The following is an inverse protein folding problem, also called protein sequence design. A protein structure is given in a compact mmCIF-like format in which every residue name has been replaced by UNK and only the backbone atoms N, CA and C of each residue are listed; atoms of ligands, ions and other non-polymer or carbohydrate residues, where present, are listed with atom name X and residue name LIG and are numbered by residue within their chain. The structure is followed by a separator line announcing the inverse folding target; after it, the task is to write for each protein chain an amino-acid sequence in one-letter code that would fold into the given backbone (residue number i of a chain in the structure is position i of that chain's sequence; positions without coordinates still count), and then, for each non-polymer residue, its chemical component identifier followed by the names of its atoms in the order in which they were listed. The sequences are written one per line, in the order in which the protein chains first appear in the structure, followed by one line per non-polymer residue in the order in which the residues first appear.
data_IF_190485799126
#
_entry.id   IF_190485799126
#
_cell.length_a   1.000
_cell.length_b   1.000
_cell.length_c   1.000
_cell.angle_alpha   90.00
_cell.angle_beta   90.00
_cell.angle_gamma   90.00
#
_symmetry.space_group_name_H-M   'P 1'
#
loop_
_entity.id
_entity.type
_entity.pdbx_description
1 polymer ?
#
# COMPACT_ATOMS: atom_id res chain seq x y z
N UNK A 1 -3.93 23.29 27.23
CA UNK A 1 -4.78 24.00 26.08
C UNK A 1 -4.12 23.50 24.45
N UNK A 2 -5.29 23.21 23.44
CA UNK A 2 -5.14 22.82 21.70
C UNK A 2 -4.63 24.10 21.44
N UNK A 3 -5.25 25.22 21.88
CA UNK A 3 -5.48 26.60 20.80
C UNK A 3 -4.02 27.91 20.66
N UNK A 4 -3.34 27.98 19.70
CA UNK A 4 -3.14 28.88 19.86
C UNK A 4 -2.92 30.30 19.63
N UNK A 5 -3.49 30.87 21.00
CA UNK A 5 -3.80 31.86 21.14
C UNK A 5 -2.89 33.29 20.43
N UNK A 6 -2.27 33.08 20.10
CA UNK A 6 -1.63 34.41 19.53
C UNK A 6 -1.74 34.37 17.41
N UNK A 7 -2.52 33.71 16.96
CA UNK A 7 -3.38 33.73 15.45
C UNK A 7 -4.48 34.20 15.50
N UNK A 8 -5.06 34.91 14.89
CA UNK A 8 -5.90 35.87 14.47
C UNK A 8 -7.23 34.62 13.77
N UNK A 9 -8.38 33.54 14.77
CA UNK A 9 -8.88 32.70 14.26
C UNK A 9 -9.72 33.29 12.74
N UNK A 10 -9.84 34.84 12.76
CA UNK A 10 -10.23 35.22 11.13
C UNK A 10 -9.50 34.93 9.76
N UNK A 11 -8.29 34.85 10.36
CA UNK A 11 -6.97 35.11 9.53
C UNK A 11 -7.23 33.47 9.34
N UNK A 12 -6.32 32.68 10.08
CA UNK A 12 -6.21 31.48 10.10
C UNK A 12 -6.54 30.49 11.01
N UNK A 13 -8.15 29.56 11.58
CA UNK A 13 -8.67 29.11 12.15
C UNK A 13 -7.97 27.89 12.12
N UNK A 14 -7.14 27.28 11.37
CA UNK A 14 -6.73 26.27 11.50
C UNK A 14 -5.13 26.29 12.46
N UNK A 15 -4.51 27.16 12.20
CA UNK A 15 -3.56 27.50 12.98
C UNK A 15 -3.73 28.00 15.12
N UNK A 16 -5.01 28.70 14.54
CA UNK A 16 -5.56 28.60 15.75
C UNK A 16 -5.78 27.95 16.55
N UNK A 17 -6.41 26.77 15.97
CA UNK A 17 -7.58 25.61 16.61
C UNK A 17 -6.09 24.65 16.98
N UNK A 18 -5.21 24.27 16.11
CA UNK A 18 -4.35 23.18 15.94
C UNK A 18 -2.83 23.23 15.62
N UNK A 19 -2.48 25.02 15.43
CA UNK A 19 -0.91 24.65 15.61
C UNK A 19 0.19 24.42 16.80
N UNK A 20 -0.64 24.58 18.05
CA UNK A 20 0.23 24.03 19.24
C UNK A 20 0.09 22.86 19.13
N UNK A 21 -1.01 21.92 18.58
CA UNK A 21 -1.20 20.71 18.48
C UNK A 21 0.33 20.16 17.58
N UNK A 22 0.28 20.46 16.22
CA UNK A 22 1.35 20.36 15.46
C UNK A 22 2.33 20.27 15.79
N UNK A 23 2.82 21.75 16.24
CA UNK A 23 4.34 21.46 17.06
C UNK A 23 4.66 20.71 18.13
N UNK A 24 3.94 20.04 19.12
CA UNK A 24 4.27 19.14 19.73
C UNK A 24 4.01 17.42 19.16
N UNK A 25 3.89 17.21 18.54
CA UNK A 25 3.23 16.21 17.60
C UNK A 25 3.98 15.78 15.91
N UNK A 26 5.47 16.32 16.15
CA UNK A 26 6.48 16.21 14.98
C UNK A 26 5.82 14.60 14.16
N UNK A 27 5.78 14.14 13.05
CA UNK A 27 5.00 12.88 12.57
C UNK A 27 6.61 12.26 12.83
N UNK A 28 6.20 10.98 13.38
CA UNK A 28 6.81 9.68 13.27
C UNK A 28 7.71 9.27 12.38
N UNK A 29 8.69 8.79 12.46
CA UNK A 29 9.71 7.81 11.41
C UNK A 29 9.15 6.98 10.88
N UNK A 30 8.01 6.09 11.47
CA UNK A 30 7.58 5.45 11.22
C UNK A 30 6.37 5.12 9.88
N UNK A 31 5.67 6.88 10.36
CA UNK A 31 4.51 7.45 9.43
C UNK A 31 5.06 8.47 8.44
N UNK A 32 3.52 8.67 7.49
CA UNK A 32 3.86 9.43 6.42
C UNK A 32 3.22 10.95 7.09
N UNK A 33 1.81 10.69 7.91
CA UNK A 33 1.20 11.42 8.37
C UNK A 33 0.73 11.68 9.87
N UNK A 34 0.53 12.61 10.64
CA UNK A 34 -0.08 12.14 12.02
C UNK A 34 -1.08 13.23 12.61
N UNK A 35 -2.18 12.48 13.25
CA UNK A 35 -3.69 13.45 13.81
C UNK A 35 -3.53 12.66 14.62
N UNK A 36 -5.00 13.66 15.02
CA UNK A 36 -5.74 12.87 16.32
C UNK A 36 -6.56 11.70 15.92
N UNK A 37 -6.87 11.44 14.71
CA UNK A 37 -7.45 10.16 14.27
C UNK A 37 -6.08 8.96 14.50
N UNK A 38 -5.00 9.07 13.89
CA UNK A 38 -3.74 8.38 14.04
C UNK A 38 -3.83 7.58 15.74
N UNK A 39 -3.96 9.07 16.90
CA UNK A 39 -3.81 8.75 18.08
C UNK A 39 -4.56 7.59 18.47
N UNK A 40 -5.96 8.09 18.16
CA UNK A 40 -7.38 7.06 18.30
C UNK A 40 -6.81 5.89 18.27
N UNK A 41 -6.63 5.71 16.40
CA UNK A 41 -6.14 4.77 16.16
C UNK A 41 -5.47 3.69 16.78
N UNK A 42 -4.06 4.03 17.14
CA UNK A 42 -3.04 3.16 18.07
C UNK A 42 -4.05 3.05 19.86
N UNK A 43 -4.49 4.02 20.16
CA UNK A 43 -5.10 3.61 21.30
C UNK A 43 -6.07 2.08 21.33
N UNK A 44 -6.62 2.16 20.36
CA UNK A 44 -7.84 1.16 19.50
C UNK A 44 -6.76 0.03 19.40
N UNK A 45 -5.78 0.38 18.63
CA UNK A 45 -5.07 -1.20 18.83
C UNK A 45 -4.23 -1.53 19.20
N UNK A 46 -3.80 -1.02 20.58
CA UNK A 46 -3.25 -1.32 21.93
C UNK A 46 -4.26 -2.00 22.92
N UNK A 47 -5.67 -1.65 23.18
CA UNK A 47 -6.63 -2.71 23.49
C UNK A 47 -6.74 -3.74 22.63
N UNK A 48 -7.26 -3.84 21.51
CA UNK A 48 -7.42 -5.04 20.88
C UNK A 48 -6.05 -5.79 20.52
N UNK A 49 -4.70 -5.60 21.07
CA UNK A 49 -3.52 -6.03 21.19
C UNK A 49 -3.55 -6.76 22.36
N UNK A 50 -3.92 -6.16 23.92
CA UNK A 50 -4.65 -6.72 24.91
C UNK A 50 -5.52 -7.66 25.29
N UNK A 51 -6.36 -7.40 23.92
CA UNK A 51 -7.57 -8.35 24.13
C UNK A 51 -6.88 -9.90 23.17
N UNK A 52 -6.28 -9.51 22.13
CA UNK A 52 -5.87 -10.67 20.79
C UNK A 52 -4.48 -11.34 22.15
N UNK A 53 -3.79 -11.20 23.06
CA UNK A 53 -2.47 -11.39 23.93
C UNK A 53 -3.07 -11.86 24.69
N UNK A 54 -4.22 -11.74 25.85
CA UNK A 54 -4.79 -11.93 27.00
C UNK A 54 -5.10 -14.17 26.28
N UNK A 55 -4.65 -14.58 28.10
CA UNK A 55 -4.75 -16.04 28.09
C UNK A 55 -5.87 -16.48 28.47
N UNK A 56 -6.85 -15.59 28.69
CA UNK A 56 -8.16 -16.14 28.48
C UNK A 56 -9.11 -16.44 27.65
N UNK A 57 -9.48 -17.90 28.06
CA UNK A 57 -10.39 -18.46 26.60
C UNK A 57 -11.56 -17.70 26.36
N UNK A 58 -11.56 -17.49 24.82
CA UNK A 58 -12.71 -16.85 24.71
C UNK A 58 -14.06 -17.95 24.33
N UNK A 59 -15.33 -17.21 24.58
CA UNK A 59 -16.43 -18.11 24.50
C UNK A 59 -16.78 -18.43 22.70
N UNK A 60 -16.10 -17.52 21.73
CA UNK A 60 -16.27 -17.59 20.55
C UNK A 60 -15.61 -18.47 19.94
N UNK A 61 -15.80 -19.05 19.00
CA UNK A 61 -14.88 -19.65 17.90
C UNK A 61 -13.79 -18.54 16.94
N UNK A 62 -14.63 -17.78 16.41
CA UNK A 62 -14.41 -17.05 15.72
C UNK A 62 -13.52 -16.14 16.42
N UNK A 63 -13.45 -15.66 17.81
CA UNK A 63 -12.53 -14.87 18.67
C UNK A 63 -11.30 -15.74 18.91
N UNK A 64 -11.63 -17.03 19.40
CA UNK A 64 -10.28 -18.18 19.43
C UNK A 64 -9.82 -18.04 18.11
N UNK A 65 -10.19 -18.67 16.66
CA UNK A 65 -9.63 -18.21 15.72
C UNK A 65 -8.50 -17.20 15.39
N UNK A 66 -9.17 -16.09 15.46
CA UNK A 66 -8.27 -14.60 15.62
C UNK A 66 -7.15 -14.50 16.66
N UNK A 67 -7.55 -14.67 17.38
CA UNK A 67 -6.24 -15.21 18.51
C UNK A 67 -4.93 -16.10 17.36
N UNK A 68 -5.44 -17.04 17.58
CA UNK A 68 -4.58 -17.76 16.57
C UNK A 68 -3.91 -17.34 15.08
N UNK A 69 -4.59 -16.59 14.63
CA UNK A 69 -4.28 -15.70 13.33
C UNK A 69 -2.89 -14.68 13.67
N UNK A 70 -3.69 -13.97 14.95
CA UNK A 70 -2.68 -13.30 15.50
C UNK A 70 -1.15 -13.56 15.92
N UNK A 71 -1.16 -14.50 16.90
CA UNK A 71 -0.29 -15.18 17.37
C UNK A 71 1.11 -15.67 15.99
N UNK A 72 0.29 -16.00 14.83
CA UNK A 72 1.17 -16.71 13.56
C UNK A 72 1.45 -15.28 13.49
N UNK A 73 0.59 -14.78 13.33
CA UNK A 73 1.27 -13.26 12.20
C UNK A 73 2.01 -12.62 12.92
N UNK A 74 2.71 -12.24 14.41
CA UNK A 74 3.29 -11.93 15.54
C UNK A 74 4.56 -12.48 15.45
N UNK A 75 5.05 -14.21 15.28
CA UNK A 75 5.31 -14.93 15.49
C UNK A 75 7.00 -14.37 14.24
N UNK A 76 7.89 -13.69 14.54
CA UNK A 76 9.11 -13.37 13.30
C UNK A 76 10.07 -14.07 12.91
N UNK A 77 9.94 -14.87 14.18
CA UNK A 77 11.09 -15.97 14.08
C UNK A 77 10.69 -16.99 12.67
N UNK A 78 9.53 -17.38 13.33
CA UNK A 78 9.06 -18.75 12.09
C UNK A 78 8.45 -18.23 10.70
N UNK A 79 8.21 -17.06 10.41
CA UNK A 79 8.20 -16.31 9.50
C UNK A 79 9.39 -15.98 8.62
N UNK A 80 10.36 -15.62 9.17
CA UNK A 80 11.50 -15.33 8.58
C UNK A 80 12.53 -16.65 8.35
N UNK A 81 12.38 -17.52 9.36
CA UNK A 81 13.05 -19.42 8.65
C UNK A 81 12.06 -19.90 7.89
N UNK A 82 10.98 -19.20 7.49
CA UNK A 82 9.63 -19.75 6.21
C UNK A 82 10.36 -19.11 4.85
N UNK A 83 10.71 -17.88 4.89
CA UNK A 83 11.03 -17.13 3.79
C UNK A 83 9.51 -16.85 3.04
N UNK A 84 9.94 -16.63 1.36
CA UNK A 84 9.59 -16.60 0.60
C UNK A 84 9.02 -18.04 0.39
N UNK A 85 9.79 -18.90 0.41
CA UNK A 85 9.50 -20.61 -0.14
C UNK A 85 8.03 -21.12 -0.39
N UNK A 86 7.66 -20.75 0.66
CA UNK A 86 5.79 -21.36 0.71
C UNK A 86 4.88 -20.25 -0.28
N UNK A 87 5.10 -18.93 -0.74
CA UNK A 87 4.56 -18.24 -1.73
C UNK A 87 5.53 -19.01 -3.14
N UNK A 88 6.38 -18.87 -3.30
CA UNK A 88 6.91 -19.60 -4.75
C UNK A 88 6.31 -21.22 -4.74
N UNK A 89 6.08 -21.39 -4.06
CA UNK A 89 5.12 -22.59 -4.92
C UNK A 89 3.72 -22.69 -4.63
N UNK A 90 3.13 -21.40 -4.48
CA UNK A 90 1.63 -20.88 -4.78
C UNK A 90 1.75 -20.05 -5.73
N UNK A 91 2.37 -19.34 -6.53
CA UNK A 91 2.04 -18.54 -7.37
C UNK A 91 1.41 -18.55 -8.28
N UNK A 92 0.56 -17.45 -8.77
CA UNK A 92 -1.13 -17.50 -9.17
C UNK A 92 -0.72 -16.29 -9.94
N UNK A 93 -1.66 -16.49 -11.52
CA UNK A 93 -1.32 -15.58 -12.74
C UNK A 93 -2.67 -14.99 -12.42
N UNK A 94 -3.01 -13.50 -11.72
CA UNK A 94 -4.50 -12.74 -11.70
C UNK A 94 -4.34 -11.92 -12.65
N UNK A 95 -5.16 -11.24 -12.64
CA UNK A 95 -5.54 -9.72 -13.50
C UNK A 95 -4.67 -8.56 -13.00
N UNK A 96 -3.97 -8.38 -13.75
CA UNK A 96 -2.46 -7.48 -13.93
C UNK A 96 -3.21 -5.97 -13.50
N UNK A 97 -2.66 -5.21 -12.27
CA UNK A 97 -2.78 -3.52 -12.38
C UNK A 97 -1.58 -2.68 -12.46
N UNK A 98 -1.66 -1.91 -12.28
CA UNK A 98 -0.06 -1.18 -12.09
C UNK A 98 0.14 -1.41 -10.53
N UNK A 99 1.19 -2.20 -10.29
CA UNK A 99 2.09 -2.77 -9.60
C UNK A 99 2.10 -1.36 -8.12
N UNK A 100 2.54 -0.06 -8.95
CA UNK A 100 2.53 0.92 -7.76
C UNK A 100 1.16 1.69 -7.01
N UNK A 101 -0.12 0.76 -7.92
CA UNK A 101 -1.34 1.14 -7.08
C UNK A 101 -2.07 1.84 -7.94
N UNK A 102 -3.18 2.01 -7.25
CA UNK A 102 -4.44 2.26 -7.61
C UNK A 102 -4.09 4.05 -7.65
N UNK A 103 -4.38 5.34 -8.69
CA UNK A 103 -4.17 6.37 -8.70
C UNK A 103 -3.01 6.64 -9.17
N UNK A 104 -1.58 5.69 -9.45
CA UNK A 104 -0.64 6.32 -9.45
C UNK A 104 0.15 6.17 -11.52
N UNK A 105 -0.75 5.97 -12.10
CA UNK A 105 -0.52 6.63 -13.53
C UNK A 105 0.54 7.08 -13.93
N UNK A 106 0.19 8.52 -13.33
CA UNK A 106 0.93 10.10 -13.53
C UNK A 106 2.41 9.67 -13.14
N UNK A 107 2.51 9.32 -12.12
CA UNK A 107 3.86 7.89 -11.87
C UNK A 107 4.10 7.93 -13.18
N UNK A 108 3.74 6.71 -13.70
CA UNK A 108 4.49 6.07 -15.17
C UNK A 108 4.94 7.28 -16.49
N UNK A 109 3.79 8.45 -16.28
CA UNK A 109 3.62 9.06 -17.81
C UNK A 109 4.31 10.72 -17.37
N UNK A 110 4.68 10.81 -16.02
CA UNK A 110 5.29 12.25 -15.99
C UNK A 110 6.77 11.71 -15.41
N UNK A 111 7.66 11.24 -16.24
CA UNK A 111 8.95 11.32 -15.90
C UNK A 111 9.70 11.87 -14.79
N UNK A 112 9.54 13.56 -15.25
CA UNK A 112 10.38 14.79 -15.02
C UNK A 112 9.83 14.96 -13.50
N UNK A 113 8.46 14.43 -12.97
CA UNK A 113 8.08 15.06 -11.96
C UNK A 113 8.04 13.46 -10.88
N UNK A 114 7.93 12.78 -11.81
CA UNK A 114 8.02 11.54 -10.31
C UNK A 114 9.29 10.18 -10.84
N UNK A 115 10.28 10.79 -11.50
CA UNK A 115 11.06 9.67 -11.86
C UNK A 115 11.97 9.19 -10.97
N UNK A 116 11.80 10.01 -9.48
CA UNK A 116 12.28 9.30 -8.12
C UNK A 116 11.74 8.36 -8.02
N UNK A 117 10.47 8.34 -7.95
CA UNK A 117 9.43 7.33 -7.49
C UNK A 117 9.78 6.10 -8.22
N UNK A 118 10.12 6.39 -9.75
CA UNK A 118 10.13 4.87 -10.73
C UNK A 118 11.59 4.36 -10.26
N UNK A 119 12.46 5.20 -10.00
CA UNK A 119 13.80 4.65 -9.77
C UNK A 119 13.93 3.68 -8.40
N UNK A 120 13.24 4.38 -7.50
CA UNK A 120 13.11 3.84 -5.94
C UNK A 120 12.09 2.54 -6.23
N UNK A 121 11.19 2.20 -7.11
CA UNK A 121 10.13 1.09 -7.66
C UNK A 121 11.20 0.09 -8.77
N UNK A 122 11.33 0.48 -9.19
CA UNK A 122 12.65 -0.21 -10.56
C UNK A 122 13.87 -1.17 -9.27
N UNK A 123 14.55 -0.53 -8.29
CA UNK A 123 15.16 -0.69 -7.33
C UNK A 123 14.42 -2.08 -6.55
N UNK A 124 13.24 -1.45 -5.87
CA UNK A 124 12.51 -2.22 -5.28
C UNK A 124 12.03 -3.56 -5.68
N UNK A 125 11.82 -3.48 -6.94
CA UNK A 125 11.27 -4.95 -7.77
C UNK A 125 12.73 -5.90 -8.12
N UNK A 126 13.75 -5.24 -8.17
CA UNK A 126 14.64 -5.90 -8.14
C UNK A 126 15.10 -6.67 -7.25
N UNK A 127 15.35 -6.00 -6.09
CA UNK A 127 15.80 -6.17 -4.84
C UNK A 127 14.72 -7.73 -4.42
N UNK A 128 13.38 -7.19 -4.32
CA UNK A 128 12.23 -8.74 -4.65
C UNK A 128 12.53 -9.73 -5.36
N UNK A 129 12.91 -9.44 -6.63
CA UNK A 129 13.31 -10.51 -7.60
C UNK A 129 14.17 -11.19 -6.72
N UNK A 130 15.68 -10.98 -6.13
CA UNK A 130 16.67 -11.70 -5.94
C UNK A 130 16.45 -12.15 -4.95
N UNK A 131 15.95 -11.59 -3.49
CA UNK A 131 15.30 -12.21 -2.17
C UNK A 131 14.25 -13.36 -3.08
N UNK A 132 13.39 -13.21 -3.87
CA UNK A 132 13.06 -14.96 -3.79
C UNK A 132 13.41 -15.73 -5.36
N UNK A 133 14.59 -15.66 -5.45
CA UNK A 133 15.94 -16.11 -5.88
C UNK A 133 16.65 -16.99 -5.48
N UNK A 134 17.10 -16.14 -4.16
CA UNK A 134 17.41 -16.17 -2.87
C UNK A 134 16.91 -17.65 -2.12
N UNK A 135 15.62 -17.24 -1.61
CA UNK A 135 14.68 -17.90 -1.39
C UNK A 135 14.30 -19.34 -1.89
N UNK A 136 14.15 -19.89 -3.02
CA UNK A 136 14.19 -20.57 -3.93
C UNK A 136 15.48 -21.19 -4.49
N UNK A 137 16.39 -21.56 -3.90
CA UNK A 137 17.74 -21.83 -4.10
C UNK A 137 18.30 -21.56 -5.60
N UNK A 138 17.63 -20.67 -6.26
CA UNK A 138 17.54 -20.35 -8.05
C UNK A 138 19.28 -19.65 -7.86
N UNK A 139 19.46 -19.68 -9.23
CA UNK A 139 21.12 -18.54 -9.60
C UNK A 139 20.68 -17.48 -9.66
N UNK A 140 20.75 -16.20 -9.33
CA UNK A 140 20.85 -14.89 -9.63
C UNK A 140 21.76 -14.18 -11.05
N UNK A 141 21.30 -13.47 -11.63
CA UNK A 141 21.79 -12.63 -12.67
C UNK A 141 21.14 -11.84 -12.42
N UNK A 142 22.27 -10.58 -12.40
CA UNK A 142 21.32 -9.16 -12.32
C UNK A 142 20.81 -8.68 -13.17
N UNK A 143 22.25 -8.82 -14.32
CA UNK A 143 21.69 -8.28 -15.80
C UNK A 143 20.35 -8.39 -15.92
N UNK A 144 20.29 -9.97 -16.35
CA UNK A 144 18.86 -10.21 -16.74
C UNK A 144 18.14 -9.87 -15.88
N UNK A 145 17.82 -9.79 -14.32
CA UNK A 145 17.07 -9.19 -13.64
C UNK A 145 16.68 -7.98 -13.93
N UNK A 146 17.58 -7.32 -13.86
CA UNK A 146 17.25 -5.92 -14.55
C UNK A 146 16.78 -5.58 -15.59
N UNK A 147 17.02 -5.94 -16.80
CA UNK A 147 16.55 -6.18 -18.08
C UNK A 147 14.86 -6.73 -17.74
N UNK A 148 14.77 -7.32 -17.25
CA UNK A 148 12.87 -7.86 -17.27
C UNK A 148 12.39 -7.05 -16.28
N UNK A 149 13.00 -6.73 -15.23
CA UNK A 149 12.09 -5.39 -14.84
C UNK A 149 11.71 -4.19 -15.42
N UNK A 150 13.01 -3.75 -15.98
CA UNK A 150 13.11 -2.48 -16.94
C UNK A 150 11.67 -2.96 -18.06
N UNK A 151 11.61 -4.03 -19.00
CA UNK A 151 10.68 -4.46 -19.73
C UNK A 151 9.06 -4.42 -18.61
N UNK A 152 8.97 -4.81 -17.43
CA UNK A 152 8.03 -4.98 -16.56
C UNK A 152 7.57 -3.37 -16.65
N UNK A 153 9.01 -2.56 -16.09
CA UNK A 153 8.33 -0.88 -16.23
C UNK A 153 7.46 -0.09 -17.57
N UNK A 154 8.18 -0.52 -18.77
CA UNK A 154 7.56 -0.11 -19.80
C UNK A 154 6.28 -0.66 -20.23
N UNK A 155 6.04 -1.79 -19.59
CA UNK A 155 4.86 -2.55 -19.93
C UNK A 155 3.57 -2.00 -19.17
N UNK A 156 4.21 -1.43 -18.15
CA UNK A 156 3.13 -0.99 -16.96
C UNK A 156 2.84 0.47 -17.51
N UNK A 157 3.75 1.15 -18.27
CA UNK A 157 3.91 2.32 -18.91
C UNK A 157 3.30 2.55 -20.08
N UNK A 158 2.84 1.68 -20.68
CA UNK A 158 1.74 1.63 -21.73
C UNK A 158 0.73 0.99 -21.36
N UNK A 159 0.37 0.44 -20.35
CA UNK A 159 -1.00 0.36 -19.48
C UNK A 159 -1.40 1.40 -18.82
N UNK A 160 -0.53 2.60 -18.05
CA UNK A 160 -0.73 4.01 -17.98
C UNK A 160 -1.33 4.65 -18.93
N UNK A 161 -1.05 4.86 -20.25
CA UNK A 161 -1.60 5.69 -20.98
C UNK A 161 -2.79 5.17 -21.37
N UNK A 162 -3.16 3.70 -21.87
CA UNK A 162 -4.69 3.26 -21.80
C UNK A 162 -5.69 3.48 -20.78
N UNK A 163 -4.80 4.09 -19.38
CA UNK A 163 -5.80 3.74 -18.06
C UNK A 163 -6.89 5.49 -18.63
N UNK A 164 -8.18 5.25 -18.01
CA UNK A 164 -8.68 6.43 -17.87
C UNK A 164 -8.26 7.48 -16.31
N UNK A 165 -7.34 8.43 -16.23
CA UNK A 165 -7.44 9.66 -15.35
C UNK A 165 -8.47 9.59 -14.16
N UNK A 166 -8.07 10.00 -13.35
CA UNK A 166 -8.40 9.90 -12.07
C UNK A 166 -9.58 10.73 -12.19
N UNK A 167 -9.70 12.17 -12.51
CA UNK A 167 -10.59 13.08 -12.46
C UNK A 167 -11.73 13.04 -13.14
N UNK A 168 -11.12 11.99 -14.17
CA UNK A 168 -12.44 11.85 -15.29
C UNK A 168 -13.37 10.47 -14.78
N UNK A 169 -12.61 9.53 -13.68
CA UNK A 169 -13.16 8.52 -13.16
C UNK A 169 -14.63 9.30 -11.99
N UNK A 170 -14.61 10.18 -11.67
CA UNK A 170 -15.60 10.44 -10.74
C UNK A 170 -16.95 11.19 -11.16
N UNK A 171 -17.42 10.80 -12.12
CA UNK A 171 -18.34 11.07 -12.42
C UNK A 171 -18.94 9.61 -12.66
N UNK A 172 -19.98 8.86 -12.07
CA UNK A 172 -20.40 7.50 -11.74
C UNK A 172 -21.35 7.78 -13.29
N UNK A 173 -22.39 8.30 -13.22
CA UNK A 173 -22.82 8.40 -14.83
C UNK A 173 -22.23 8.14 -15.92
N UNK A 174 -21.05 8.75 -15.85
CA UNK A 174 -20.38 8.67 -17.45
C UNK A 174 -19.50 7.59 -17.11
N UNK A 175 -19.22 7.18 -16.24
CA UNK A 175 -18.74 5.87 -16.04
C UNK A 175 -19.42 4.26 -16.43
N UNK A 176 -20.64 4.63 -16.27
CA UNK A 176 -21.84 3.45 -16.27
C UNK A 176 -21.73 3.22 -17.73
N UNK A 177 -21.53 2.52 -18.11
CA UNK A 177 -21.63 2.52 -19.80
C UNK A 177 -22.52 1.09 -20.35
N UNK A 178 -23.79 1.00 -19.83
CA UNK A 178 -24.21 0.00 -19.76
C UNK A 178 -24.47 -0.94 -21.18
N UNK A 179 -24.09 -2.03 -21.53
CA UNK A 179 -24.03 -2.59 -23.33
C UNK A 179 -24.63 -4.30 -23.33
N UNK A 180 -24.83 -4.46 -24.25
CA UNK A 180 -25.30 -6.02 -24.57
C UNK A 180 -24.19 -6.89 -24.66
N UNK A 181 -24.04 -7.66 -24.26
CA UNK A 181 -23.22 -9.01 -24.47
C UNK A 181 -22.54 -8.97 -25.64
N UNK A 182 -23.67 -9.11 -26.77
CA UNK A 182 -23.64 -9.14 -28.42
C UNK A 182 -22.50 -7.54 -29.21
N UNK A 183 -22.73 -6.57 -27.86
CA UNK A 183 -21.72 -5.24 -28.51
C UNK A 183 -20.33 -5.26 -28.08
N UNK A 184 -19.79 -6.15 -27.18
CA UNK A 184 -18.48 -6.18 -27.25
C UNK A 184 -18.08 -6.81 -28.15
N UNK A 185 -18.00 -7.93 -29.17
CA UNK A 185 -17.11 -8.12 -30.25
C UNK A 185 -17.12 -6.79 -31.63
N UNK A 186 -18.32 -5.98 -31.23
CA UNK A 186 -17.78 -4.66 -31.87
C UNK A 186 -16.42 -3.55 -31.45
N UNK A 187 -16.20 -4.00 -30.04
CA UNK A 187 -15.39 -3.37 -29.14
C UNK A 187 -13.86 -3.31 -28.80
N UNK A 188 -14.04 -4.73 -29.21
CA UNK A 188 -12.31 -5.57 -29.47
C UNK A 188 -11.83 -5.64 -31.22
#
# INVERSE_FOLDING_TARGET
MIRHTQVDPCVDFFEFTCGNWKAKHPIPSHRISYSQFDKLSDKVQEEMRAVFESKEASPSKSASALKVMYRKCMDKDELNRIGAKKLIETIKFDQGQLCLGDSTRDYYLDREKYGKKIAAYREFFISTVKQLHEDADLPVNEGRIASDVDEIIELETELAKILVAEEDRRNFTKMYNLRRLSDMQTLM
#
